data_IF_343568773938
#
_entry.id   IF_343568773938
#
_cell.length_a   1.000
_cell.length_b   1.000
_cell.length_c   1.000
_cell.angle_alpha   90.00
_cell.angle_beta   90.00
_cell.angle_gamma   90.00
#
_symmetry.space_group_name_H-M   'P 1'
#
loop_
_entity.id
_entity.type
_entity.pdbx_description
1 polymer ?
#
# COMPACT_ATOMS: atom_id res chain seq x y z
N UNK A 1 12.97 14.73 126.08
CA UNK A 1 12.47 13.56 125.70
C UNK A 1 13.41 13.00 124.75
N UNK A 2 13.87 11.33 125.26
CA UNK A 2 14.87 10.79 124.39
C UNK A 2 14.33 10.27 123.11
N UNK A 3 14.27 9.96 121.76
CA UNK A 3 14.19 8.71 120.98
C UNK A 3 15.58 8.23 120.06
N UNK A 4 15.66 7.13 120.14
CA UNK A 4 16.70 6.28 119.79
C UNK A 4 16.62 5.79 117.82
N UNK A 5 17.33 6.10 117.45
CA UNK A 5 17.43 5.35 115.70
C UNK A 5 18.46 4.40 115.89
N UNK A 6 18.46 3.18 115.81
CA UNK A 6 19.05 2.16 115.51
C UNK A 6 19.78 2.22 114.11
N UNK A 7 20.91 1.03 113.96
CA UNK A 7 22.17 1.23 112.53
C UNK A 7 21.11 0.99 111.45
N UNK A 8 21.92 1.35 110.28
CA UNK A 8 21.21 1.70 108.79
C UNK A 8 22.38 0.08 108.54
N UNK A 9 21.93 -0.54 107.83
CA UNK A 9 22.73 -2.04 107.14
C UNK A 9 22.69 -0.86 105.52
N UNK A 10 23.77 -1.17 104.92
CA UNK A 10 24.18 -0.74 103.58
C UNK A 10 24.06 -2.35 103.18
N UNK A 11 23.46 -2.24 102.11
CA UNK A 11 23.26 -3.38 101.06
C UNK A 11 23.81 -2.79 99.89
N UNK A 12 24.63 -3.47 99.00
CA UNK A 12 25.12 -3.13 97.85
C UNK A 12 24.25 -3.24 96.52
N UNK A 13 24.29 -2.04 95.62
CA UNK A 13 23.51 -1.91 94.50
C UNK A 13 24.12 -2.74 93.54
N UNK A 14 23.19 -3.60 92.70
CA UNK A 14 23.79 -4.20 90.99
C UNK A 14 24.41 -3.36 90.60
N UNK A 15 25.54 -3.98 89.99
CA UNK A 15 26.29 -2.75 88.98
C UNK A 15 25.00 -2.24 87.39
N UNK A 16 25.44 -1.41 86.98
CA UNK A 16 24.97 -0.87 86.49
C UNK A 16 25.05 -1.85 84.50
N UNK A 17 23.84 -2.15 83.74
CA UNK A 17 24.16 -2.35 82.44
C UNK A 17 25.28 -2.14 81.25
N UNK A 18 26.22 -2.79 80.84
CA UNK A 18 26.56 -2.00 80.30
C UNK A 18 26.28 -2.16 78.75
N UNK A 19 25.55 -1.20 78.84
CA UNK A 19 24.97 -1.62 76.56
C UNK A 19 25.93 -1.10 75.64
N UNK A 20 26.69 -2.79 74.96
CA UNK A 20 26.98 -2.26 73.83
C UNK A 20 26.40 -2.18 72.91
N UNK A 21 26.24 -0.77 72.13
CA UNK A 21 25.84 -0.62 70.53
C UNK A 21 27.06 -1.93 69.51
N UNK A 22 26.30 -2.64 69.15
CA UNK A 22 26.75 -3.37 68.08
C UNK A 22 26.68 -2.14 67.12
N UNK A 23 27.68 -1.97 66.89
CA UNK A 23 28.53 -1.16 65.67
C UNK A 23 28.68 -2.29 63.95
N UNK A 24 27.61 -1.97 63.44
CA UNK A 24 27.25 -3.17 62.67
C UNK A 24 26.43 -2.69 61.18
N UNK A 25 25.80 -1.19 61.08
CA UNK A 25 25.14 -0.42 60.40
C UNK A 25 25.71 -0.82 58.92
N UNK A 26 25.54 -1.95 58.06
CA UNK A 26 25.28 -2.16 56.61
C UNK A 26 24.19 -2.55 56.21
N UNK A 27 23.15 -1.44 56.38
CA UNK A 27 21.61 -1.93 55.46
C UNK A 27 22.25 -1.93 53.95
N UNK A 28 23.56 -1.54 53.66
CA UNK A 28 23.46 -1.72 52.09
C UNK A 28 23.19 -3.25 50.99
N UNK A 29 23.50 -4.13 51.86
CA UNK A 29 23.62 -5.06 50.87
C UNK A 29 21.98 -5.90 49.93
N UNK A 30 21.37 -5.48 51.27
CA UNK A 30 19.73 -6.06 50.63
C UNK A 30 18.92 -5.18 49.98
N UNK A 31 19.26 -3.61 49.97
CA UNK A 31 18.96 -2.75 49.24
C UNK A 31 19.53 -2.53 47.55
N UNK A 32 20.88 -3.20 47.40
CA UNK A 32 21.47 -3.35 46.35
C UNK A 32 21.04 -4.08 45.18
N UNK A 33 20.21 -5.23 45.88
CA UNK A 33 19.10 -6.19 44.86
C UNK A 33 17.67 -5.01 44.24
N UNK A 34 17.48 -4.53 44.55
CA UNK A 34 16.10 -3.33 44.60
C UNK A 34 16.92 -2.68 43.38
N UNK A 35 18.03 -1.76 43.51
CA UNK A 35 18.46 -0.61 42.56
C UNK A 35 19.07 -1.79 41.21
N UNK A 36 19.57 -3.21 41.44
CA UNK A 36 20.22 -3.54 40.40
C UNK A 36 18.54 -3.91 39.52
N UNK A 37 17.99 -4.61 40.40
CA UNK A 37 16.43 -5.14 39.62
C UNK A 37 16.18 -3.53 38.90
N UNK A 38 16.04 -2.60 39.62
CA UNK A 38 15.47 -1.00 38.84
C UNK A 38 16.43 -0.68 37.69
N UNK A 39 17.93 -1.16 38.10
CA UNK A 39 18.73 -0.44 36.37
C UNK A 39 18.59 -1.43 35.24
N UNK A 40 18.03 -2.69 35.58
CA UNK A 40 17.58 -3.41 35.00
C UNK A 40 16.46 -3.37 34.35
N UNK A 41 15.77 -2.64 34.89
CA UNK A 41 14.23 -2.66 33.95
C UNK A 41 14.16 -1.40 33.16
N UNK A 42 14.77 -0.54 33.96
CA UNK A 42 15.29 1.24 33.01
C UNK A 42 16.25 0.74 31.95
N UNK A 43 16.97 -0.51 31.88
CA UNK A 43 17.54 -0.46 31.23
C UNK A 43 16.57 -1.83 29.86
N UNK A 44 16.14 -1.97 30.30
CA UNK A 44 14.76 -2.58 29.44
C UNK A 44 13.78 -1.69 28.88
N UNK A 45 13.19 -0.74 29.37
CA UNK A 45 12.31 -0.14 28.94
C UNK A 45 13.29 1.03 28.14
N UNK A 46 14.21 1.07 27.82
CA UNK A 46 15.00 2.06 27.46
C UNK A 46 15.06 1.33 25.65
N UNK A 47 15.63 -0.07 25.85
CA UNK A 47 15.91 -0.76 24.93
C UNK A 47 14.75 -1.21 24.25
N UNK A 48 13.45 -1.07 24.76
CA UNK A 48 12.10 -1.20 24.28
C UNK A 48 11.71 -0.04 23.58
N UNK A 49 12.14 1.21 23.76
CA UNK A 49 11.73 2.45 22.68
C UNK A 49 12.88 2.38 21.70
N UNK A 50 13.98 2.21 22.32
CA UNK A 50 14.91 2.47 21.26
C UNK A 50 14.66 1.43 20.15
N UNK A 51 13.89 0.51 20.10
CA UNK A 51 13.93 -0.96 19.17
C UNK A 51 12.73 -0.16 18.79
N UNK A 52 11.45 0.10 18.64
CA UNK A 52 10.36 0.51 18.14
C UNK A 52 10.75 1.84 17.20
N UNK A 53 10.29 1.65 15.76
CA UNK A 53 9.88 2.32 15.26
C UNK A 53 9.34 3.54 15.16
N UNK A 54 9.39 4.47 14.23
CA UNK A 54 8.16 5.54 14.15
C UNK A 54 6.36 5.14 14.36
N UNK A 55 6.04 6.39 15.23
CA UNK A 55 4.43 5.97 14.87
C UNK A 55 4.27 7.07 14.38
N UNK A 56 2.98 6.43 13.03
CA UNK A 56 2.63 7.88 12.32
C UNK A 56 1.20 7.46 12.21
N UNK A 57 0.51 8.39 12.00
CA UNK A 57 -0.73 8.53 11.88
C UNK A 57 -1.54 8.65 10.31
N UNK A 58 -2.28 8.14 9.90
CA UNK A 58 -3.00 8.28 7.85
C UNK A 58 -4.14 8.40 8.00
N UNK A 59 -4.73 9.27 7.28
CA UNK A 59 -6.20 9.80 7.31
C UNK A 59 -6.54 8.89 6.22
N UNK A 60 -7.70 7.74 6.35
CA UNK A 60 -8.60 7.50 5.61
C UNK A 60 -10.06 8.57 5.53
N UNK A 61 -11.10 7.86 4.49
CA UNK A 61 -12.28 7.99 4.36
C UNK A 61 -13.02 7.10 5.18
N UNK A 62 -12.26 5.94 4.66
CA UNK A 62 -12.87 4.26 5.63
C UNK A 62 -12.15 3.45 6.17
N UNK A 63 -12.27 3.26 7.12
CA UNK A 63 -11.01 1.55 7.60
C UNK A 63 -11.72 0.45 7.16
N UNK A 64 -12.87 0.33 6.14
CA UNK A 64 -13.29 -1.13 5.60
C UNK A 64 -11.72 -1.95 5.50
N UNK A 65 -12.13 -3.27 5.85
CA UNK A 65 -10.90 -4.11 5.72
C UNK A 65 -9.66 -4.04 7.00
N UNK A 66 -9.90 -3.02 7.27
CA UNK A 66 -8.64 -2.95 8.19
C UNK A 66 -8.12 -3.10 9.49
N UNK A 67 -7.66 -3.81 10.18
CA UNK A 67 -7.79 -4.63 11.52
C UNK A 67 -6.86 -4.03 12.36
N UNK A 68 -7.17 -3.60 13.74
CA UNK A 68 -5.72 -3.40 14.56
C UNK A 68 -5.06 -4.38 14.90
N UNK A 69 -3.86 -4.40 14.88
CA UNK A 69 -2.68 -5.04 15.45
C UNK A 69 -3.10 -6.68 14.79
N UNK A 70 -3.34 -6.62 13.30
CA UNK A 70 -3.53 -7.17 12.10
C UNK A 70 -3.22 -7.21 10.74
N UNK A 71 -3.70 -5.88 10.42
CA UNK A 71 -3.27 -5.48 9.60
C UNK A 71 -1.85 -4.97 9.24
N UNK A 72 -1.19 -5.31 7.93
CA UNK A 72 0.13 -4.53 7.88
C UNK A 72 0.28 -3.99 6.58
N UNK A 73 1.43 -2.81 7.13
CA UNK A 73 1.69 -2.12 5.92
C UNK A 73 3.02 -2.61 5.32
N UNK A 74 2.83 -2.94 3.94
CA UNK A 74 3.78 -3.24 3.37
C UNK A 74 3.83 -2.40 1.95
N UNK A 75 5.38 -2.75 2.08
CA UNK A 75 6.84 -2.03 0.54
C UNK A 75 6.89 -3.16 -0.39
N UNK A 76 6.25 -3.13 -1.32
CA UNK A 76 6.18 -3.94 -2.65
C UNK A 76 6.56 -5.81 -1.79
N UNK A 77 5.33 -5.77 -1.14
CA UNK A 77 4.78 -7.25 -0.32
C UNK A 77 5.96 -7.31 0.95
N UNK A 78 7.05 -6.93 1.20
CA UNK A 78 7.62 -6.54 2.34
C UNK A 78 6.33 -6.01 3.53
N UNK A 79 6.98 -6.54 4.68
CA UNK A 79 5.97 -5.72 6.09
C UNK A 79 6.86 -4.98 6.99
N UNK A 80 6.75 -3.01 6.77
CA UNK A 80 7.21 -2.64 7.14
C UNK A 80 6.50 -1.91 8.51
N UNK A 81 5.53 -2.24 8.65
CA UNK A 81 4.87 -2.11 9.55
C UNK A 81 3.56 -3.06 10.18
N UNK A 82 2.84 -2.39 11.15
CA UNK A 82 1.47 -2.69 11.34
C UNK A 82 0.46 -1.76 12.27
N UNK A 83 -0.43 -2.32 11.87
CA UNK A 83 -1.35 -1.52 12.27
C UNK A 83 -1.53 -1.09 13.84
N UNK A 84 -1.44 -0.01 14.38
CA UNK A 84 -1.69 0.03 16.01
C UNK A 84 -3.47 0.05 16.36
N UNK A 85 -4.02 1.39 15.72
CA UNK A 85 -5.27 2.11 16.26
C UNK A 85 -6.10 2.25 15.60
N UNK A 86 -7.21 1.94 15.47
CA UNK A 86 -8.29 2.82 14.18
C UNK A 86 -9.32 3.67 15.08
N UNK A 87 -9.30 4.84 14.89
CA UNK A 87 -10.39 6.07 15.76
C UNK A 87 -10.85 6.48 14.49
N UNK A 88 -12.19 6.96 14.81
CA UNK A 88 -12.76 8.48 14.06
C UNK A 88 -12.34 9.68 14.60
N UNK A 89 -12.20 11.01 13.31
CA UNK A 89 -11.80 11.90 13.76
C UNK A 89 -13.05 12.86 14.40
N UNK A 90 -12.91 13.74 15.56
CA UNK A 90 -13.74 14.94 16.00
C UNK A 90 -14.86 15.00 15.50
N UNK A 91 -14.64 15.20 14.23
CA UNK A 91 -16.01 15.92 12.79
C UNK A 91 -16.28 14.60 12.56
N UNK A 92 -16.06 13.51 12.81
CA UNK A 92 -16.70 12.04 11.77
C UNK A 92 -16.09 11.71 10.79
N UNK A 93 -15.47 13.11 9.87
CA UNK A 93 -15.41 12.97 8.67
C UNK A 93 -13.95 12.01 7.94
N UNK A 94 -13.47 11.31 8.74
CA UNK A 94 -12.28 10.48 8.41
C UNK A 94 -11.75 9.82 9.78
N UNK A 95 -10.97 8.80 8.93
CA UNK A 95 -10.61 7.55 9.82
C UNK A 95 -8.76 8.05 10.07
N UNK A 96 -8.53 7.63 11.32
CA UNK A 96 -7.74 8.05 11.50
C UNK A 96 -6.86 6.78 12.29
N UNK A 97 -5.91 6.66 11.23
CA UNK A 97 -5.54 4.70 11.39
C UNK A 97 -3.73 5.43 11.68
N UNK A 98 -3.06 4.57 13.08
CA UNK A 98 -2.17 4.96 13.40
C UNK A 98 -1.02 3.71 13.40
N UNK A 99 -0.01 3.81 12.70
CA UNK A 99 0.51 2.82 12.38
C UNK A 99 1.81 2.86 13.15
N UNK A 100 2.29 1.48 13.57
CA UNK A 100 3.83 1.76 13.89
C UNK A 100 4.59 0.97 12.51
N UNK A 101 5.95 2.06 12.72
CA UNK A 101 6.50 1.12 11.56
C UNK A 101 7.98 0.31 11.88
N UNK A 102 8.44 -0.19 11.61
CA UNK A 102 9.52 -0.75 11.71
C UNK A 102 10.92 0.07 12.08
N UNK A 103 11.83 -0.35 12.89
CA UNK A 103 12.79 0.56 12.93
C UNK A 103 14.02 0.58 11.85
N UNK A 104 14.01 -0.58 11.06
CA UNK A 104 14.73 -0.19 9.91
C UNK A 104 14.20 0.30 9.25
N UNK A 105 12.54 1.06 9.02
CA UNK A 105 11.94 1.44 8.07
C UNK A 105 11.48 3.20 8.00
N UNK A 106 12.28 3.91 8.98
CA UNK A 106 11.42 5.09 9.81
C UNK A 106 12.07 6.07 8.30
N UNK A 107 12.82 5.54 7.05
CA UNK A 107 12.66 6.35 5.79
C UNK A 107 11.56 6.64 5.41
N UNK A 108 10.52 5.94 5.91
CA UNK A 108 9.30 6.03 4.54
C UNK A 108 7.86 6.79 5.69
N UNK A 109 8.78 7.34 6.66
CA UNK A 109 7.99 8.11 7.91
C UNK A 109 8.51 9.64 7.24
N UNK A 110 8.64 10.12 6.00
CA UNK A 110 9.14 11.07 5.34
C UNK A 110 7.75 11.77 3.82
N UNK A 111 7.87 13.17 4.22
CA UNK A 111 7.15 13.74 3.12
C UNK A 111 7.30 13.46 1.83
N UNK A 112 5.91 13.09 1.10
CA UNK A 112 6.19 13.01 -0.29
C UNK A 112 5.70 11.17 -0.05
N UNK A 113 5.55 10.40 1.00
CA UNK A 113 5.55 8.83 1.08
C UNK A 113 3.94 8.84 0.83
N UNK A 114 3.47 7.85 0.07
CA UNK A 114 2.07 7.83 -0.58
C UNK A 114 1.68 6.59 0.07
N UNK A 115 0.48 6.17 1.16
CA UNK A 115 0.35 5.58 1.17
C UNK A 115 -1.10 5.12 0.86
N UNK A 116 -1.98 3.86 0.82
CA UNK A 116 -2.93 3.36 0.01
C UNK A 116 -3.41 2.15 1.14
N UNK A 117 -4.91 1.61 1.32
CA UNK A 117 -5.23 0.88 1.50
C UNK A 117 -6.00 0.19 0.08
N UNK A 118 -5.21 -1.36 -0.13
CA UNK A 118 -5.29 -2.55 -0.94
C UNK A 118 -6.22 -3.64 -0.49
N UNK A 119 -7.16 -3.78 -0.97
CA UNK A 119 -8.44 -4.59 -0.58
C UNK A 119 -8.51 -5.56 -1.55
N UNK A 120 -9.25 -6.79 -1.21
CA UNK A 120 -9.05 -8.06 -2.25
C UNK A 120 -10.72 -7.69 -3.00
N UNK A 121 -10.19 -7.57 -4.22
CA UNK A 121 -11.25 -7.75 -5.47
C UNK A 121 -11.78 -8.55 -5.75
N UNK A 122 -12.82 -9.30 -5.80
CA UNK A 122 -13.62 -10.44 -6.86
C UNK A 122 -14.20 -9.52 -8.05
N UNK A 123 -12.79 -9.93 -8.84
CA UNK A 123 -13.42 -9.36 -10.38
C UNK A 123 -13.99 -10.57 -11.32
N UNK A 124 -14.80 -10.32 -12.74
CA UNK A 124 -15.37 -11.30 -12.95
C UNK A 124 -14.00 -12.50 -13.51
N UNK A 125 -13.31 -11.89 -13.58
CA UNK A 125 -12.00 -12.64 -14.28
C UNK A 125 -11.14 -13.30 -13.80
N UNK A 126 -11.69 -13.48 -12.28
CA UNK A 126 -11.25 -14.51 -11.38
C UNK A 126 -10.66 -13.63 -10.12
N UNK A 127 -9.86 -14.16 -9.64
CA UNK A 127 -9.56 -13.79 -7.76
C UNK A 127 -7.80 -13.18 -7.75
N UNK A 128 -8.04 -12.17 -7.99
CA UNK A 128 -6.50 -11.26 -7.71
C UNK A 128 -6.57 -11.00 -6.39
N UNK A 129 -5.17 -11.41 -5.52
CA UNK A 129 -5.09 -11.39 -3.96
C UNK A 129 -5.69 -12.45 -3.16
N UNK A 130 -5.74 -13.63 -3.95
CA UNK A 130 -5.81 -14.74 -3.24
C UNK A 130 -4.78 -15.21 -1.73
N UNK A 131 -3.78 -14.01 -1.67
CA UNK A 131 -3.38 -13.89 -0.55
C UNK A 131 -4.38 -12.92 0.56
N UNK A 132 -5.06 -12.42 0.46
CA UNK A 132 -5.83 -10.77 0.74
C UNK A 132 -6.94 -11.64 1.14
N UNK A 133 -7.26 -13.05 0.73
CA UNK A 133 -8.66 -13.83 1.20
C UNK A 133 -8.13 -14.14 2.59
N UNK A 134 -6.95 -15.00 2.63
CA UNK A 134 -6.31 -15.65 3.57
C UNK A 134 -5.41 -14.59 4.37
N UNK A 135 -5.50 -13.13 4.23
CA UNK A 135 -4.60 -12.62 5.22
C UNK A 135 -5.21 -11.08 5.65
N UNK A 136 -6.44 -10.75 4.92
CA UNK A 136 -6.81 -9.23 5.00
C UNK A 136 -6.79 -8.37 3.52
N UNK A 137 -7.26 -7.17 3.97
CA UNK A 137 -6.64 -5.88 3.55
C UNK A 137 -5.03 -6.06 4.25
N UNK A 138 -4.44 -4.57 3.61
CA UNK A 138 -3.34 -4.22 4.01
C UNK A 138 -3.03 -2.65 3.17
N UNK A 139 -1.79 -2.10 3.88
CA UNK A 139 -1.99 -0.96 3.64
C UNK A 139 -0.60 -1.20 2.60
N UNK A 140 -0.72 -0.54 1.39
CA UNK A 140 0.99 -0.17 0.63
C UNK A 140 1.03 1.29 0.66
N UNK A 141 2.58 1.16 0.57
CA UNK A 141 3.48 2.49 0.43
C UNK A 141 4.00 2.60 -0.49
N UNK A 142 4.58 3.52 -0.69
CA UNK A 142 5.41 4.34 -2.04
C UNK A 142 6.39 5.26 -1.47
N UNK A 143 8.01 5.09 -1.54
CA UNK A 143 8.58 6.06 -0.43
C UNK A 143 8.50 7.51 -0.86
N UNK A 144 8.71 8.44 -0.64
CA UNK A 144 8.95 10.03 -0.83
C UNK A 144 10.44 9.95 -1.01
N UNK A 145 10.63 10.96 -1.36
CA UNK A 145 12.52 10.94 -1.63
C UNK A 145 12.88 12.40 -1.00
N UNK A 146 11.95 12.85 -0.26
CA UNK A 146 12.40 13.78 1.13
C UNK A 146 13.32 13.01 2.17
N UNK A 147 14.15 13.97 2.55
CA UNK A 147 15.17 13.74 4.04
C UNK A 147 14.11 14.31 4.88
N UNK A 148 12.94 15.32 4.65
CA UNK A 148 11.93 16.14 6.19
C UNK A 148 10.94 15.21 6.34
N UNK A 149 11.47 14.47 7.62
CA UNK A 149 10.50 13.55 8.47
C UNK A 149 9.03 14.03 8.22
N UNK A 150 8.14 12.70 8.45
CA UNK A 150 6.53 13.41 8.47
C UNK A 150 5.67 12.40 9.14
N UNK A 151 4.76 12.43 10.03
CA UNK A 151 3.93 11.62 10.92
C UNK A 151 2.56 11.86 10.43
N UNK A 152 1.81 12.48 9.69
CA UNK A 152 0.84 12.72 10.05
C UNK A 152 0.62 12.67 8.07
N UNK A 153 -0.01 11.47 7.96
CA UNK A 153 -0.27 11.24 6.24
C UNK A 153 -1.69 11.22 5.65
N UNK A 154 -2.08 11.60 4.76
CA UNK A 154 -3.31 11.56 4.09
C UNK A 154 -3.47 10.23 2.98
N UNK A 155 -3.99 9.41 3.54
CA UNK A 155 -3.96 7.96 2.48
C UNK A 155 -4.78 8.08 1.68
N UNK A 156 -4.67 7.24 0.50
CA UNK A 156 -5.41 7.23 -1.14
C UNK A 156 -5.91 6.19 -0.94
N UNK A 157 -7.42 6.58 -1.58
CA UNK A 157 -8.70 5.26 -1.48
C UNK A 157 -7.87 3.98 -2.57
N UNK A 158 -7.08 4.29 -3.70
CA UNK A 158 -7.00 3.74 -4.59
C UNK A 158 -5.53 3.65 -5.05
N UNK A 159 -4.89 2.52 -5.20
CA UNK A 159 -3.02 2.49 -5.17
C UNK A 159 -3.03 3.60 -6.26
N UNK A 160 -1.84 4.12 -6.18
CA UNK A 160 -1.40 5.21 -7.26
C UNK A 160 -0.99 4.34 -8.55
N UNK A 161 -1.13 4.79 -9.60
CA UNK A 161 -1.29 4.38 -11.14
C UNK A 161 0.18 4.05 -11.34
N UNK A 162 1.43 4.24 -10.71
CA UNK A 162 2.60 4.44 -11.08
C UNK A 162 2.93 4.81 -9.81
N UNK A 163 4.10 3.75 -8.74
CA UNK A 163 4.72 3.91 -7.50
C UNK A 163 6.32 4.14 -8.46
N UNK A 164 7.10 5.37 -7.82
CA UNK A 164 8.12 6.04 -8.07
C UNK A 164 9.20 5.46 -8.46
N UNK A 165 9.16 3.84 -8.28
CA UNK A 165 10.66 2.90 -8.65
C UNK A 165 10.12 2.63 -9.77
N UNK A 166 8.69 2.08 -10.70
CA UNK A 166 8.47 1.59 -11.35
C UNK A 166 9.03 2.54 -12.83
N UNK A 167 9.64 1.89 -14.13
CA UNK A 167 10.17 2.41 -15.00
C UNK A 167 9.15 2.07 -16.33
N UNK A 168 9.28 3.02 -17.15
CA UNK A 168 8.12 2.59 -18.29
C UNK A 168 7.43 3.89 -18.76
N UNK A 169 6.18 4.05 -19.30
CA UNK A 169 5.93 5.14 -19.78
C UNK A 169 4.29 5.19 -19.90
N UNK A 170 3.58 6.24 -19.31
CA UNK A 170 2.44 6.22 -19.16
C UNK A 170 1.53 6.85 -20.36
N UNK A 171 0.35 6.10 -20.92
CA UNK A 171 -0.56 6.73 -21.83
C UNK A 171 -1.89 6.70 -21.92
N UNK A 172 -2.78 7.19 -22.85
CA UNK A 172 -4.52 7.65 -22.19
C UNK A 172 -4.35 7.22 -23.63
N UNK A 173 -5.90 6.73 -23.37
CA UNK A 173 -6.51 5.88 -24.24
C UNK A 173 -8.23 6.53 -24.38
N UNK A 174 -8.83 6.93 -25.06
CA UNK A 174 -9.79 7.32 -25.05
C UNK A 174 -10.75 6.47 -26.04
N UNK A 175 -11.89 6.15 -25.66
CA UNK A 175 -13.19 5.05 -26.48
C UNK A 175 -14.41 5.41 -25.78
N UNK A 176 -15.05 4.42 -26.73
CA UNK A 176 -16.84 4.91 -26.27
C UNK A 176 -17.28 4.38 -25.23
N UNK A 177 -16.25 3.40 -24.75
CA UNK A 177 -17.03 2.45 -22.68
C UNK A 177 -15.50 1.59 -22.68
N UNK A 178 -16.06 1.06 -21.12
CA UNK A 178 -14.90 0.46 -21.50
C UNK A 178 -14.62 -1.24 -20.93
N UNK A 179 -15.62 -1.67 -21.39
CA UNK A 179 -15.92 -2.76 -22.20
C UNK A 179 -15.67 -3.44 -20.59
N UNK A 180 -14.90 -5.08 -20.45
CA UNK A 180 -14.54 -5.54 -19.27
C UNK A 180 -13.03 -5.04 -19.17
N UNK A 181 -12.93 -4.01 -18.98
CA UNK A 181 -11.66 -3.73 -18.38
C UNK A 181 -11.58 -3.27 -16.84
N UNK A 182 -11.01 -3.30 -16.18
CA UNK A 182 -10.70 -2.76 -15.10
C UNK A 182 -8.91 -2.28 -14.70
N UNK A 183 -8.74 -1.71 -13.35
CA UNK A 183 -7.63 -1.70 -12.44
C UNK A 183 -6.62 -2.62 -12.57
N UNK A 184 -5.52 -2.76 -13.05
CA UNK A 184 -5.09 -3.75 -13.05
C UNK A 184 -5.00 -4.98 -14.66
N UNK A 185 -6.25 -4.75 -15.40
CA UNK A 185 -6.37 -5.29 -16.12
C UNK A 185 -4.78 -5.38 -17.23
N UNK A 186 -4.43 -6.36 -17.38
CA UNK A 186 -3.14 -6.58 -18.50
C UNK A 186 -3.20 -5.65 -19.96
N UNK A 187 -1.81 -5.08 -20.45
CA UNK A 187 -1.83 -4.86 -21.41
C UNK A 187 -0.99 -5.35 -22.04
N UNK A 188 -1.00 -5.45 -23.23
CA UNK A 188 -1.10 -6.43 -24.05
C UNK A 188 -0.16 -6.30 -25.39
N UNK A 189 1.47 -6.95 -25.69
CA UNK A 189 1.42 -6.27 -27.32
C UNK A 189 2.43 -7.81 -27.85
N UNK A 190 2.01 -8.12 -28.87
CA UNK A 190 1.59 -9.77 -29.24
C UNK A 190 1.54 -10.22 -28.67
N UNK A 191 0.30 -10.36 -27.88
CA UNK A 191 -0.20 -11.65 -26.67
C UNK A 191 1.00 -11.14 -25.42
N UNK A 192 1.61 -10.80 -25.28
CA UNK A 192 2.77 -11.01 -24.58
C UNK A 192 2.56 -9.61 -23.48
N UNK A 193 2.11 -10.05 -22.37
CA UNK A 193 1.62 -8.53 -20.83
C UNK A 193 3.44 -8.25 -20.68
N UNK A 194 2.46 -6.86 -21.22
CA UNK A 194 3.58 -6.03 -21.48
C UNK A 194 3.49 -4.77 -20.55
N UNK A 195 2.41 -4.16 -19.66
CA UNK A 195 1.92 -3.56 -19.25
C UNK A 195 0.52 -4.01 -17.95
N UNK A 196 0.05 -2.51 -17.49
CA UNK A 196 -1.52 -2.38 -16.80
C UNK A 196 -2.15 -1.63 -17.23
N UNK A 197 -3.67 -1.47 -16.99
CA UNK A 197 -4.50 -0.55 -17.09
C UNK A 197 -3.90 -0.02 -15.50
N UNK A 198 -4.02 1.62 -15.46
CA UNK A 198 -3.90 2.00 -14.12
C UNK A 198 -4.75 2.62 -13.35
N UNK A 199 -5.86 3.12 -14.13
CA UNK A 199 -6.79 4.09 -13.81
C UNK A 199 -7.92 4.17 -15.18
N UNK A 200 -9.13 4.88 -14.74
CA UNK A 200 -9.79 5.26 -15.68
C UNK A 200 -11.32 6.10 -15.31
N UNK A 201 -11.42 6.96 -16.11
CA UNK A 201 -13.07 7.88 -15.70
C UNK A 201 -13.61 8.16 -16.60
N UNK A 202 -14.85 8.67 -16.71
CA UNK A 202 -15.77 9.15 -17.67
C UNK A 202 -15.74 9.93 -17.73
N UNK A 203 -15.77 10.29 -19.49
CA UNK A 203 -15.22 11.80 -19.76
C UNK A 203 -16.34 12.97 -19.36
N UNK A 204 -15.97 14.05 -19.47
CA UNK A 204 -16.92 15.07 -18.30
C UNK A 204 -18.22 15.20 -18.96
N UNK A 205 -18.49 15.38 -20.46
CA UNK A 205 -19.51 14.95 -20.93
C UNK A 205 -20.56 13.69 -21.24
N UNK A 206 -19.71 12.52 -20.66
CA UNK A 206 -20.18 11.55 -20.17
C UNK A 206 -20.53 10.68 -21.47
N UNK A 207 -19.78 11.35 -22.86
CA UNK A 207 -20.36 10.64 -24.28
C UNK A 207 -18.75 9.67 -24.49
N UNK A 208 -17.87 9.35 -23.35
CA UNK A 208 -16.67 8.02 -23.48
C UNK A 208 -16.01 7.88 -22.51
N UNK A 209 -14.76 7.09 -22.58
CA UNK A 209 -14.24 6.88 -21.12
C UNK A 209 -12.50 7.46 -21.36
N UNK A 210 -11.91 7.39 -20.84
CA UNK A 210 -10.85 8.19 -20.36
C UNK A 210 -10.00 7.21 -19.51
N UNK A 211 -9.03 5.88 -20.14
CA UNK A 211 -8.42 5.09 -19.56
C UNK A 211 -6.77 5.49 -19.95
N UNK A 212 -6.16 5.39 -18.24
CA UNK A 212 -4.81 5.94 -18.29
C UNK A 212 -4.49 4.39 -18.08
N UNK A 213 -3.07 3.74 -18.62
CA UNK A 213 -2.04 2.59 -19.02
C UNK A 213 -1.01 2.84 -18.72
N UNK A 214 -0.20 2.03 -18.61
CA UNK A 214 1.21 2.08 -18.08
C UNK A 214 1.67 0.73 -18.66
N UNK A 215 3.26 0.88 -19.23
CA UNK A 215 4.08 0.07 -20.15
C UNK A 215 5.19 0.06 -19.16
N UNK A 216 5.11 -1.09 -19.32
CA UNK A 216 6.75 -1.13 -18.49
C UNK A 216 7.98 -1.34 -19.44
N UNK A 217 8.77 -0.64 -18.61
CA UNK A 217 10.12 -0.53 -19.70
C UNK A 217 10.43 -2.18 -19.38
N UNK A 218 11.53 -3.12 -20.52
CA UNK A 218 11.55 -1.65 -21.84
C UNK A 218 10.73 -1.93 -23.01
N UNK A 219 9.55 -2.55 -22.50
CA UNK A 219 8.06 -2.58 -23.42
C UNK A 219 7.44 -1.48 -23.93
N UNK A 220 8.19 0.00 -23.24
CA UNK A 220 7.70 0.96 -23.80
C UNK A 220 8.15 1.49 -25.35
N UNK A 221 9.33 1.27 -24.87
CA UNK A 221 9.62 1.33 -26.73
C UNK A 221 9.24 0.63 -28.02
N UNK A 222 8.23 0.03 -27.74
CA UNK A 222 7.00 -0.37 -28.85
C UNK A 222 5.92 0.11 -29.15
N UNK A 223 5.60 1.33 -28.21
CA UNK A 223 4.43 1.90 -28.20
C UNK A 223 5.13 3.35 -29.67
N UNK A 224 5.02 3.24 -30.24
CA UNK A 224 5.11 4.14 -31.53
C UNK A 224 3.42 5.20 -31.77
N UNK A 225 3.78 6.56 -32.33
CA UNK A 225 3.30 7.73 -32.67
C UNK A 225 1.46 7.28 -33.38
N UNK A 226 2.21 5.51 -34.05
CA UNK A 226 1.05 5.06 -35.28
C UNK A 226 0.16 3.86 -34.18
N UNK A 227 0.62 3.69 -33.00
CA UNK A 227 0.79 2.50 -32.49
C UNK A 227 -1.13 2.69 -31.96
N UNK A 228 -2.19 1.60 -32.57
CA UNK A 228 -3.18 0.99 -32.54
C UNK A 228 -4.01 0.80 -31.39
N UNK A 229 -4.51 0.81 -30.46
CA UNK A 229 -5.05 0.48 -29.23
C UNK A 229 -6.48 -0.12 -29.35
N UNK A 230 -6.98 -1.57 -28.98
CA UNK A 230 -8.14 -2.66 -28.74
C UNK A 230 -8.59 -2.80 -27.49
N UNK A 231 -9.70 -2.90 -27.28
CA UNK A 231 -9.73 -4.23 -26.27
C UNK A 231 -9.57 -5.74 -26.86
N UNK A 232 -9.09 -6.33 -25.73
CA UNK A 232 -8.54 -7.58 -25.82
C UNK A 232 -10.03 -8.63 -25.62
N UNK A 233 -11.02 -8.16 -25.45
CA UNK A 233 -12.21 -8.87 -25.30
C UNK A 233 -12.41 -9.97 -26.01
N UNK A 234 -12.23 -11.05 -25.41
CA UNK A 234 -12.99 -12.32 -26.38
C UNK A 234 -14.73 -12.62 -26.54
N UNK A 235 -14.95 -11.80 -27.92
CA UNK A 235 -15.70 -12.92 -28.68
C UNK A 235 -15.32 -12.72 -29.88
N UNK A 236 -14.27 -13.11 -31.10
CA UNK A 236 -13.99 -13.05 -32.49
C UNK A 236 -14.90 -13.53 -33.46
N UNK A 237 -16.43 -13.21 -33.30
CA UNK A 237 -17.34 -13.91 -33.92
C UNK A 237 -17.09 -13.27 -35.68
N UNK A 238 -16.28 -14.26 -36.69
CA UNK A 238 -16.36 -13.77 -38.08
C UNK A 238 -17.38 -14.55 -38.78
N UNK A 239 -18.62 -13.54 -39.06
CA UNK A 239 -19.11 -13.79 -40.48
C UNK A 239 -18.63 -13.88 -42.05
N UNK A 240 -18.08 -14.91 -42.31
CA UNK A 240 -17.62 -14.61 -43.64
C UNK A 240 -18.44 -14.98 -44.59
N UNK A 241 -18.51 -15.14 -45.86
CA UNK A 241 -19.29 -15.79 -47.23
C UNK A 241 -19.71 -17.00 -47.51
N UNK A 242 -18.66 -17.82 -46.56
CA UNK A 242 -18.65 -19.37 -46.41
C UNK A 242 -19.24 -20.33 -45.34
N UNK A 243 -19.89 -19.26 -44.58
CA UNK A 243 -21.13 -19.83 -43.34
C UNK A 243 -20.54 -18.95 -42.19
N UNK A 244 -20.93 -19.86 -40.83
CA UNK A 244 -20.94 -19.26 -39.56
C UNK A 244 -19.16 -20.43 -39.11
N UNK A 245 -18.04 -20.09 -38.81
CA UNK A 245 -17.20 -20.42 -38.33
C UNK A 245 -16.75 -20.31 -36.53
N UNK A 246 -17.31 -21.09 -35.77
CA UNK A 246 -17.27 -21.32 -34.14
C UNK A 246 -16.17 -21.52 -34.13
N UNK A 247 -15.22 -20.98 -33.80
CA UNK A 247 -14.09 -21.84 -33.03
C UNK A 247 -14.12 -22.35 -31.31
N UNK A 248 -15.08 -23.57 -31.15
CA UNK A 248 -14.88 -24.29 -29.94
C UNK A 248 -14.36 -23.95 -28.91
N UNK A 249 -12.76 -24.06 -29.29
CA UNK A 249 -11.55 -24.48 -28.45
C UNK A 249 -11.28 -23.23 -28.47
N UNK A 250 -11.72 -21.92 -28.26
CA UNK A 250 -11.41 -20.45 -28.00
C UNK A 250 -12.21 -20.27 -26.38
N UNK A 251 -13.55 -20.94 -26.20
CA UNK A 251 -14.55 -20.43 -24.98
C UNK A 251 -13.70 -20.63 -24.04
N UNK A 252 -12.84 -21.70 -23.61
CA UNK A 252 -11.89 -21.76 -22.59
C UNK A 252 -10.55 -20.84 -21.99
N UNK A 253 -10.29 -19.86 -23.43
CA UNK A 253 -9.06 -19.01 -22.59
C UNK A 253 -9.81 -17.43 -22.79
N UNK A 254 -11.24 -17.20 -23.14
CA UNK A 254 -11.69 -15.95 -23.82
C UNK A 254 -12.09 -15.23 -22.23
N UNK A 255 -11.08 -15.36 -21.31
CA UNK A 255 -12.18 -15.10 -19.80
C UNK A 255 -11.35 -13.47 -19.13
N UNK A 256 -10.45 -13.43 -19.76
CA UNK A 256 -9.23 -12.30 -19.51
C UNK A 256 -9.36 -11.01 -20.36
N UNK A 257 -10.43 -10.03 -20.03
CA UNK A 257 -10.24 -9.26 -20.54
C UNK A 257 -9.32 -7.58 -20.42
N UNK A 258 -8.77 -7.13 -21.75
CA UNK A 258 -7.25 -6.93 -21.78
C UNK A 258 -7.22 -5.64 -22.51
N UNK A 259 -5.89 -4.61 -23.04
CA UNK A 259 -6.27 -3.56 -23.62
C UNK A 259 -5.04 -4.41 -24.72
N UNK A 260 -4.75 -4.12 -26.09
CA UNK A 260 -3.82 -4.99 -26.94
C UNK A 260 -3.41 -3.36 -27.72
N UNK A 261 -2.06 -3.24 -28.35
CA UNK A 261 -1.69 -2.34 -28.95
C UNK A 261 -0.68 -3.40 -30.51
N UNK A 262 -0.56 -2.65 -31.14
CA UNK A 262 0.23 -3.01 -32.30
C UNK A 262 -0.21 -1.46 -33.05
N UNK A 263 1.59 -1.58 -33.60
CA UNK A 263 1.71 -0.63 -35.04
C UNK A 263 0.81 -1.57 -36.23
N UNK A 264 0.01 -0.50 -37.51
CA UNK A 264 -0.42 -1.29 -38.44
C UNK A 264 0.23 -1.98 -39.25
N UNK A 265 -0.22 -3.15 -39.96
CA UNK A 265 0.68 -3.71 -40.61
C UNK A 265 1.54 -3.31 -41.91
N UNK A 266 2.83 -3.94 -42.19
CA UNK A 266 3.41 -2.84 -42.85
C UNK A 266 4.15 -1.85 -42.58
N UNK A 267 3.98 -1.22 -41.13
CA UNK A 267 4.43 0.09 -40.75
C UNK A 267 5.46 -0.46 -38.90
N UNK A 268 6.10 0.17 -39.32
CA UNK A 268 7.05 0.00 -37.68
C UNK A 268 6.77 0.80 -37.32
N UNK A 269 6.90 0.19 -35.69
CA UNK A 269 5.84 1.11 -34.82
C UNK A 269 6.77 2.88 -35.01
N UNK A 270 7.35 3.42 -35.77
CA UNK A 270 7.55 5.02 -35.46
C UNK A 270 8.92 5.02 -34.48
N UNK A 271 8.44 6.51 -34.54
CA UNK A 271 9.53 7.42 -33.30
C UNK A 271 8.46 7.12 -32.40
N UNK A 272 8.81 6.36 -31.10
CA UNK A 272 8.38 6.08 -29.84
C UNK A 272 7.53 7.44 -29.34
N UNK A 273 6.32 6.88 -28.63
CA UNK A 273 5.54 7.91 -28.21
C UNK A 273 6.09 8.52 -26.85
N UNK A 274 5.81 10.05 -26.65
CA UNK A 274 5.98 10.63 -25.37
C UNK A 274 4.88 10.49 -24.43
N UNK A 275 5.36 10.31 -23.17
CA UNK A 275 4.48 10.27 -22.29
C UNK A 275 3.39 10.76 -22.26
N UNK A 276 1.83 10.21 -21.61
CA UNK A 276 0.89 10.93 -21.67
C UNK A 276 0.34 11.20 -23.17
N UNK A 277 0.85 10.67 -23.93
CA UNK A 277 -0.09 11.07 -25.39
C UNK A 277 -1.20 10.51 -25.52
N UNK A 278 -2.14 10.87 -26.36
CA UNK A 278 -3.66 9.69 -26.27
C UNK A 278 -3.66 9.21 -27.89
N UNK A 279 -4.15 8.30 -27.27
CA UNK A 279 -4.74 7.79 -28.54
C UNK A 279 -5.88 6.90 -28.36
N UNK A 280 -6.30 6.25 -29.45
CA UNK A 280 -7.85 5.69 -29.73
C UNK A 280 -7.77 4.74 -29.00
N UNK A 281 -9.25 4.35 -28.19
CA UNK A 281 -9.13 2.94 -28.04
C UNK A 281 -10.64 2.66 -29.07
N UNK A 282 -10.45 1.63 -29.47
CA UNK A 282 -11.16 1.10 -30.49
C UNK A 282 -11.85 -0.57 -29.64
N UNK A 283 -12.75 -0.65 -30.27
CA UNK A 283 -13.50 -1.59 -29.78
C UNK A 283 -13.09 -3.18 -29.72
N UNK A 284 -12.59 -3.17 -30.99
CA UNK A 284 -11.96 -4.59 -31.22
C UNK A 284 -10.67 -4.17 -32.25
N UNK A 285 -9.85 -5.29 -32.38
CA UNK A 285 -8.84 -4.50 -33.45
C UNK A 285 -9.25 -4.13 -34.80
N UNK A 286 -10.68 -4.63 -35.11
CA UNK A 286 -10.87 -4.66 -36.82
C UNK A 286 -11.05 -2.65 -36.53
N UNK A 287 -11.99 -2.31 -35.58
CA UNK A 287 -11.89 -0.66 -35.65
C UNK A 287 -10.64 -0.10 -35.33
N UNK A 288 -9.93 -0.87 -34.04
CA UNK A 288 -9.01 0.03 -34.46
C UNK A 288 -7.42 0.09 -35.39
N UNK A 289 -8.17 -0.55 -36.35
CA UNK A 289 -6.98 -0.70 -37.64
C UNK A 289 -8.06 -0.21 -38.52
N UNK A 290 -8.53 0.45 -38.73
CA UNK A 290 -9.13 0.74 -39.33
C UNK A 290 -9.36 2.25 -40.41
N UNK A 291 -8.61 2.60 -41.25
CA UNK A 291 -8.02 3.12 -42.19
C UNK A 291 -9.09 4.60 -41.91
N UNK A 292 -8.28 5.49 -41.12
CA UNK A 292 -9.14 7.25 -41.40
C UNK A 292 -10.21 7.08 -42.47
N UNK A 293 -11.57 7.12 -42.20
CA UNK A 293 -12.48 7.42 -43.60
C UNK A 293 -11.94 8.81 -44.79
N UNK A 294 -11.58 8.70 -45.93
CA UNK A 294 -11.46 9.23 -46.75
C UNK A 294 -12.19 10.78 -47.07
N UNK A 295 -11.95 12.06 -47.28
CA UNK A 295 -12.28 12.96 -47.28
C UNK A 295 -13.71 13.08 -47.93
N UNK A 296 -14.98 13.31 -47.27
CA UNK A 296 -16.06 12.86 -48.24
C UNK A 296 -16.34 13.28 -49.52
N UNK A 297 -16.36 11.82 -50.85
CA UNK A 297 -16.62 12.00 -52.00
C UNK A 297 -17.82 12.62 -52.05
N UNK A 298 -18.35 13.90 -52.73
CA UNK A 298 -19.34 14.48 -52.65
C UNK A 298 -19.78 13.69 -54.30
N UNK A 299 -20.82 12.87 -54.45
CA UNK A 299 -21.08 12.54 -55.39
C UNK A 299 -22.45 12.83 -56.08
N UNK A 300 -21.95 14.06 -56.68
CA UNK A 300 -22.73 14.97 -57.46
C UNK A 300 -23.51 13.82 -58.11
N UNK A 301 -24.96 13.52 -58.08
CA UNK A 301 -26.23 12.72 -58.94
C UNK A 301 -26.74 13.75 -59.98
#
# INVERSE_FOLDING_TARGET
MNSPQGPQHDRPRPPDPAISSKSGWLPSLVWLVPLVAALIGIGLVIKSVRERGPEITISFRSAEGLEPGKTQVKYKDVEIGIVKTITLSKDLARVLVDVQLKKETEDFAVKGSRFWVVRPRIGATGVSGLGTLLSGAYIGVDAGRSQEGQTDFTGLETPPPVTGDQKGTQYVLRGASLGSVDIGSPVYYRRVQVGQVVGFALDKDGTGVTVNVFVNAPYDQYVGMNSRWWQASGVDLRLDSSGFKLNTQSLATVILGGIAFQAPPNQSSGTSAPNNMVFHLGSDEADAMREPDGPPLQVVM
#
